data_IF_548462400535
#
_entry.id   IF_548462400535
#
_cell.length_a   1.000
_cell.length_b   1.000
_cell.length_c   1.000
_cell.angle_alpha   90.00
_cell.angle_beta   90.00
_cell.angle_gamma   90.00
#
_symmetry.space_group_name_H-M   'P 1'
#
loop_
_entity.id
_entity.type
_entity.pdbx_description
1 polymer ?
#
# COMPACT_ATOMS: atom_id res chain seq x y z
N UNK A 1 6.39 -29.21 -10.08
CA UNK A 1 7.46 -29.23 -9.37
C UNK A 1 8.18 -28.11 -10.45
N UNK A 2 8.57 -27.16 -9.28
CA UNK A 2 9.28 -25.73 -9.90
C UNK A 2 10.41 -25.64 -9.68
N UNK A 3 11.39 -25.97 -10.27
CA UNK A 3 13.37 -26.75 -9.93
C UNK A 3 13.81 -24.97 -9.17
N UNK A 4 13.86 -25.08 -8.20
CA UNK A 4 13.99 -24.29 -7.13
C UNK A 4 15.37 -23.01 -7.58
N UNK A 5 16.76 -23.65 -8.21
CA UNK A 5 18.23 -23.49 -9.04
C UNK A 5 17.81 -22.92 -10.10
N UNK A 6 17.03 -22.65 -11.24
CA UNK A 6 17.12 -22.42 -12.48
C UNK A 6 16.55 -20.82 -12.40
N UNK A 7 16.67 -19.80 -11.52
CA UNK A 7 15.55 -18.38 -11.00
C UNK A 7 16.99 -17.68 -10.16
N UNK A 8 17.60 -18.90 -9.58
CA UNK A 8 18.73 -18.33 -8.87
C UNK A 8 19.72 -16.74 -9.48
N UNK A 9 20.15 -16.98 -10.73
CA UNK A 9 20.50 -16.01 -11.67
C UNK A 9 19.58 -14.75 -12.23
N UNK A 10 18.32 -14.78 -12.28
CA UNK A 10 17.27 -13.72 -12.15
C UNK A 10 16.90 -13.07 -11.00
N UNK A 11 16.71 -13.27 -10.10
CA UNK A 11 16.43 -12.88 -8.86
C UNK A 11 17.78 -12.54 -8.34
N UNK A 12 19.40 -12.92 -8.60
CA UNK A 12 20.44 -12.18 -8.18
C UNK A 12 20.42 -10.80 -8.86
N UNK A 13 20.29 -11.08 -10.37
CA UNK A 13 20.32 -9.90 -11.25
C UNK A 13 18.94 -8.52 -10.67
N UNK A 14 17.79 -9.42 -10.41
CA UNK A 14 17.03 -8.25 -9.77
C UNK A 14 17.25 -7.62 -8.47
N UNK A 15 18.16 -8.50 -7.67
CA UNK A 15 18.33 -8.41 -6.50
C UNK A 15 19.58 -6.87 -6.27
N UNK A 16 20.32 -7.16 -7.53
CA UNK A 16 21.58 -6.20 -7.94
C UNK A 16 20.59 -4.84 -8.17
N UNK A 17 19.61 -4.82 -9.33
CA UNK A 17 19.13 -3.92 -9.45
C UNK A 17 18.54 -2.99 -8.59
N UNK A 18 17.86 -3.69 -7.59
CA UNK A 18 17.10 -3.34 -6.65
C UNK A 18 17.87 -2.65 -5.57
N UNK A 19 18.74 -3.41 -5.22
CA UNK A 19 19.73 -2.93 -4.21
C UNK A 19 20.63 -1.77 -4.75
N UNK A 20 20.84 -1.54 -6.09
CA UNK A 20 21.52 0.04 -6.35
C UNK A 20 20.42 0.84 -6.55
N UNK A 21 19.15 1.15 -6.69
CA UNK A 21 18.17 1.88 -6.64
C UNK A 21 17.95 1.96 -5.42
N UNK A 22 18.09 1.37 -4.42
CA UNK A 22 17.43 1.67 -2.94
C UNK A 22 18.75 2.10 -2.28
N UNK A 23 19.76 1.96 -2.53
CA UNK A 23 21.06 2.52 -1.66
C UNK A 23 20.74 4.04 -3.25
N UNK A 24 20.60 4.10 -3.94
CA UNK A 24 20.40 5.83 -4.41
C UNK A 24 19.31 6.41 -3.78
N UNK A 25 17.99 5.70 -3.76
CA UNK A 25 16.96 6.08 -2.75
C UNK A 25 17.33 6.65 -1.45
N UNK A 26 17.83 5.70 -0.42
CA UNK A 26 18.49 5.79 0.58
C UNK A 26 19.71 7.19 0.92
N UNK A 27 20.43 7.15 -0.01
CA UNK A 27 21.92 7.85 0.06
C UNK A 27 21.23 9.38 -0.09
N UNK A 28 19.76 9.32 -1.12
CA UNK A 28 19.76 11.04 -1.06
C UNK A 28 18.32 11.17 -0.30
N UNK A 29 17.47 10.28 0.65
CA UNK A 29 17.13 10.22 2.03
C UNK A 29 17.73 10.49 3.15
N UNK A 30 18.99 10.08 3.39
CA UNK A 30 20.05 10.29 4.10
C UNK A 30 20.38 11.24 4.33
N UNK A 31 20.59 12.14 3.22
CA UNK A 31 20.86 13.67 3.05
C UNK A 31 19.76 14.61 3.81
N UNK A 32 18.54 13.38 3.77
CA UNK A 32 17.50 14.42 4.36
C UNK A 32 17.16 13.91 6.07
N UNK A 33 17.71 13.08 6.44
CA UNK A 33 17.79 12.51 7.95
C UNK A 33 17.01 13.16 9.05
N UNK A 34 17.37 14.58 8.93
CA UNK A 34 16.65 15.29 10.21
C UNK A 34 15.01 15.23 10.67
N UNK A 35 13.72 14.22 9.54
CA UNK A 35 12.90 13.82 10.10
C UNK A 35 12.80 12.25 10.29
N UNK A 36 11.87 12.16 11.08
CA UNK A 36 11.11 10.77 11.64
C UNK A 36 11.22 10.05 10.73
N UNK A 37 10.72 10.40 9.61
CA UNK A 37 9.85 9.69 8.56
C UNK A 37 11.13 8.51 7.66
N UNK A 38 12.64 9.34 7.80
CA UNK A 38 13.42 8.68 7.36
C UNK A 38 14.17 7.32 8.06
N UNK A 39 14.15 7.20 9.30
CA UNK A 39 14.51 6.23 10.03
C UNK A 39 13.19 5.18 9.44
N UNK A 40 11.76 5.56 9.60
CA UNK A 40 10.88 4.53 9.38
C UNK A 40 11.16 4.05 7.66
N UNK A 41 11.44 5.01 6.72
CA UNK A 41 11.32 4.81 5.14
C UNK A 41 12.59 3.68 5.40
N UNK A 42 13.64 3.81 5.99
CA UNK A 42 14.96 2.62 6.22
C UNK A 42 14.59 1.46 6.42
N UNK A 43 13.92 1.08 8.00
CA UNK A 43 13.44 0.06 8.35
C UNK A 43 11.95 -0.64 7.21
N UNK A 44 11.67 0.35 6.83
CA UNK A 44 10.59 -0.10 5.43
C UNK A 44 11.28 -1.24 4.97
N UNK A 45 12.56 -0.71 4.19
CA UNK A 45 13.65 -1.25 3.09
C UNK A 45 14.53 -2.15 4.02
N UNK A 46 14.46 -2.36 4.84
CA UNK A 46 15.68 -3.34 5.43
C UNK A 46 14.81 -4.64 5.79
N UNK A 47 13.71 -4.30 6.66
CA UNK A 47 12.65 -5.74 7.01
C UNK A 47 12.60 -6.24 5.98
N UNK A 48 11.91 -6.23 4.74
CA UNK A 48 11.81 -7.17 3.51
C UNK A 48 13.04 -7.83 3.30
N UNK A 49 14.16 -7.40 3.13
CA UNK A 49 15.38 -7.86 3.05
C UNK A 49 15.73 -8.97 3.88
N UNK A 50 15.57 -8.79 5.31
CA UNK A 50 16.06 -9.71 6.00
C UNK A 50 15.27 -10.83 6.28
N UNK A 51 13.38 -10.57 6.35
CA UNK A 51 12.59 -11.65 5.64
C UNK A 51 12.78 -12.16 4.30
N UNK A 52 13.47 -12.07 3.28
CA UNK A 52 13.62 -12.42 2.35
C UNK A 52 14.65 -13.55 2.46
N UNK A 53 16.19 -13.11 3.32
CA UNK A 53 17.22 -13.74 3.08
C UNK A 53 16.97 -14.76 4.49
N UNK A 54 16.13 -14.61 5.63
CA UNK A 54 16.16 -15.30 6.35
C UNK A 54 15.17 -16.76 5.53
N UNK A 55 14.46 -16.50 4.90
CA UNK A 55 13.51 -17.40 4.40
C UNK A 55 14.28 -18.04 3.37
N UNK A 56 15.41 -17.72 3.07
CA UNK A 56 15.87 -18.12 2.36
C UNK A 56 17.45 -19.61 2.83
N UNK A 57 17.85 -18.67 3.43
CA UNK A 57 18.71 -19.28 4.92
C UNK A 57 18.09 -20.57 5.80
N UNK A 58 16.76 -20.06 5.86
CA UNK A 58 15.97 -21.71 6.42
C UNK A 58 15.82 -22.19 5.26
N UNK A 59 15.36 -22.41 3.51
CA UNK A 59 15.46 -23.34 3.05
C UNK A 59 16.80 -24.35 2.68
N UNK A 60 17.79 -23.20 2.90
CA UNK A 60 19.01 -23.87 2.40
C UNK A 60 19.69 -24.81 4.05
N UNK A 61 18.81 -24.70 5.03
CA UNK A 61 19.27 -25.46 6.73
C UNK A 61 18.50 -26.49 6.43
N UNK A 62 17.46 -26.30 6.18
CA UNK A 62 16.23 -27.41 7.04
C UNK A 62 15.50 -28.06 5.76
N UNK A 63 15.63 -27.79 4.32
CA UNK A 63 15.07 -28.64 3.26
C UNK A 63 14.46 -27.61 2.18
N UNK A 64 13.23 -28.61 1.94
CA UNK A 64 12.16 -27.76 1.18
C UNK A 64 11.28 -27.79 2.61
N UNK A 65 10.85 -26.44 2.56
CA UNK A 65 9.53 -25.32 2.88
C UNK A 65 9.99 -25.01 4.33
N UNK A 66 10.37 -23.77 4.67
CA UNK A 66 10.63 -23.32 6.12
C UNK A 66 9.17 -23.30 6.62
N UNK A 67 8.83 -23.77 7.69
CA UNK A 67 7.51 -23.48 8.58
C UNK A 67 7.46 -21.88 8.66
N UNK A 68 6.37 -21.30 8.88
CA UNK A 68 6.30 -20.26 8.70
C UNK A 68 5.93 -19.85 10.82
N UNK A 69 6.90 -18.64 10.82
CA UNK A 69 6.96 -18.36 12.55
C UNK A 69 6.29 -16.90 13.10
N UNK A 70 5.90 -16.98 14.77
CA UNK A 70 5.80 -15.97 15.03
C UNK A 70 6.02 -14.80 14.53
N UNK A 71 7.53 -14.87 14.98
CA UNK A 71 8.16 -13.82 14.54
C UNK A 71 8.42 -13.66 12.86
N UNK A 72 8.24 -14.17 11.64
CA UNK A 72 7.42 -13.91 10.57
C UNK A 72 6.69 -12.86 10.52
N UNK A 73 5.56 -13.70 10.85
CA UNK A 73 4.09 -12.80 11.56
C UNK A 73 4.68 -11.17 11.67
N UNK A 74 5.21 -11.51 12.90
CA UNK A 74 5.55 -10.03 13.38
C UNK A 74 6.27 -9.00 12.43
N UNK A 75 7.05 -9.91 11.74
CA UNK A 75 8.05 -8.95 11.21
C UNK A 75 7.62 -8.58 9.84
N UNK A 76 6.54 -9.58 9.50
CA UNK A 76 5.93 -8.54 7.83
C UNK A 76 4.41 -8.00 8.53
N UNK A 77 4.04 -8.17 9.84
CA UNK A 77 2.94 -7.16 10.54
C UNK A 77 3.95 -5.43 10.35
N UNK A 78 4.94 -5.57 10.95
CA UNK A 78 5.81 -4.18 11.62
C UNK A 78 6.44 -3.67 9.54
N UNK A 79 7.01 -4.39 8.48
CA UNK A 79 6.59 -4.07 7.55
C UNK A 79 5.31 -3.67 6.97
N UNK A 80 4.29 -3.93 6.95
CA UNK A 80 3.19 -3.89 7.16
C UNK A 80 2.18 -2.09 7.53
N UNK A 81 3.40 -2.03 8.55
CA UNK A 81 2.60 -0.91 9.36
C UNK A 81 3.54 0.49 8.83
N UNK A 82 5.31 0.15 8.94
CA UNK A 82 6.17 1.32 8.31
C UNK A 82 5.80 1.46 6.98
N UNK A 83 5.06 0.49 5.69
CA UNK A 83 4.58 0.63 4.80
C UNK A 83 2.79 1.49 4.54
N UNK A 84 1.80 1.52 6.06
CA UNK A 84 1.20 2.18 5.87
C UNK A 84 1.51 3.52 6.45
N UNK A 85 2.44 3.77 7.36
CA UNK A 85 2.47 5.00 8.12
C UNK A 85 3.48 6.02 6.82
N UNK A 86 4.22 5.25 5.94
CA UNK A 86 4.82 6.40 4.93
C UNK A 86 3.95 6.61 4.05
N UNK A 87 2.41 5.82 3.88
CA UNK A 87 1.50 6.23 2.88
C UNK A 87 0.58 7.63 3.55
N UNK A 88 0.84 7.35 4.80
CA UNK A 88 0.21 8.32 5.46
C UNK A 88 0.84 9.80 5.19
N UNK A 89 2.11 10.03 5.22
CA UNK A 89 2.95 11.02 5.47
C UNK A 89 3.11 11.21 4.16
N UNK A 90 2.87 10.95 2.86
CA UNK A 90 2.57 11.65 1.98
C UNK A 90 4.02 11.11 0.97
N UNK A 91 4.55 10.15 1.46
CA UNK A 91 5.73 9.18 0.83
C UNK A 91 6.25 9.33 -0.86
N UNK A 92 5.05 9.43 -1.33
CA UNK A 92 4.62 8.14 -2.68
C UNK A 92 4.44 9.25 -4.02
N UNK A 93 5.48 9.15 -4.95
CA UNK A 93 5.07 9.92 -6.15
C UNK A 93 3.78 10.11 -6.91
N UNK A 94 3.09 8.75 -6.75
CA UNK A 94 2.06 8.39 -7.45
C UNK A 94 0.84 9.36 -7.43
N UNK A 95 -0.74 9.46 -8.81
CA UNK A 95 -1.70 9.55 -8.02
C UNK A 95 -2.36 9.46 -6.70
N UNK A 96 -2.61 9.65 -6.35
CA UNK A 96 -3.11 9.26 -4.39
C UNK A 96 -4.19 8.16 -4.88
N UNK A 97 -5.41 8.63 -5.31
CA UNK A 97 -6.67 7.79 -5.69
C UNK A 97 -6.49 6.20 -6.34
N UNK A 98 -5.46 6.65 -6.91
CA UNK A 98 -5.03 4.65 -7.54
C UNK A 98 -3.94 4.28 -6.90
N UNK A 99 -3.08 5.10 -6.38
CA UNK A 99 -1.72 4.62 -5.97
C UNK A 99 -1.51 3.69 -4.44
N UNK A 100 -2.73 4.45 -3.78
CA UNK A 100 -2.81 4.28 -1.94
C UNK A 100 -3.44 3.05 -2.35
N UNK A 101 -4.44 2.48 -2.65
CA UNK A 101 -5.71 1.35 -2.50
C UNK A 101 -4.98 0.39 -3.18
N UNK A 102 -3.40 0.64 -3.87
CA UNK A 102 -2.72 -0.30 -4.55
C UNK A 102 -1.72 -0.76 -3.12
N UNK A 103 -1.51 0.00 -2.60
CA UNK A 103 -0.53 -0.22 -1.14
C UNK A 103 -1.14 -1.02 -0.04
N UNK A 104 -2.28 -0.39 0.47
CA UNK A 104 -3.23 -1.01 0.97
C UNK A 104 -3.81 -2.09 0.86
N UNK A 105 -4.21 -2.47 -0.37
CA UNK A 105 -4.18 -4.28 -0.91
C UNK A 105 -3.45 -5.37 -0.88
N UNK A 106 -2.31 -4.39 -1.34
CA UNK A 106 -0.76 -5.06 -0.81
C UNK A 106 -0.62 -5.61 0.52
N UNK A 107 -0.47 -4.92 1.12
CA UNK A 107 -0.81 -4.79 2.82
C UNK A 107 -1.77 -5.98 3.68
N UNK A 108 -2.79 -5.44 3.30
CA UNK A 108 -3.82 -6.87 3.66
C UNK A 108 -4.12 -7.81 3.07
N UNK A 109 -3.33 -8.05 1.49
CA UNK A 109 -3.45 -9.73 1.19
C UNK A 109 -1.91 -9.90 2.00
N UNK A 110 -0.74 -9.21 1.98
CA UNK A 110 0.86 -10.12 2.68
C UNK A 110 -0.23 -10.41 4.25
N UNK A 111 -0.85 -9.18 4.96
CA UNK A 111 -1.16 -9.62 6.77
C UNK A 111 -2.57 -10.69 6.60
N UNK A 112 -3.41 -11.13 5.77
CA UNK A 112 -4.05 -11.90 5.16
C UNK A 112 -3.52 -13.56 5.26
N UNK A 113 -2.65 -13.42 4.54
CA UNK A 113 -1.18 -14.59 3.85
C UNK A 113 -0.70 -15.35 4.66
N UNK A 114 -0.11 -14.04 5.15
CA UNK A 114 0.75 -14.41 6.43
C UNK A 114 0.26 -14.62 7.69
N UNK A 115 -0.76 -14.27 8.11
CA UNK A 115 -2.01 -14.84 9.16
C UNK A 115 -2.23 -16.46 8.79
N UNK A 116 -3.06 -16.34 7.60
CA UNK A 116 -3.50 -17.87 7.15
C UNK A 116 -2.27 -18.87 7.93
N UNK A 117 -1.29 -18.40 6.80
CA UNK A 117 0.17 -19.23 7.21
C UNK A 117 0.68 -19.55 8.37
N UNK A 118 0.74 -18.73 9.10
CA UNK A 118 1.05 -19.25 10.90
C UNK A 118 0.32 -19.58 11.69
N UNK A 119 -1.29 -19.08 11.13
CA UNK A 119 -2.26 -20.02 12.50
C UNK A 119 -2.52 -21.63 11.72
N UNK A 120 -2.64 -21.92 10.71
CA UNK A 120 -3.55 -22.66 9.91
C UNK A 120 -1.85 -23.73 9.47
N UNK A 121 -0.53 -23.26 9.93
CA UNK A 121 0.55 -23.77 9.43
C UNK A 121 0.70 -24.76 8.06
N UNK A 122 0.23 -23.60 6.97
CA UNK A 122 0.46 -23.80 5.17
C UNK A 122 1.98 -23.16 5.15
N UNK A 123 3.34 -23.89 4.66
CA UNK A 123 4.36 -22.94 4.44
C UNK A 123 4.04 -22.78 3.09
N UNK A 124 3.16 -23.35 2.31
CA UNK A 124 2.61 -22.64 0.61
C UNK A 124 2.65 -21.19 0.69
N UNK A 125 1.79 -21.16 2.04
CA UNK A 125 1.50 -19.53 2.06
C UNK A 125 2.51 -18.73 2.18
N UNK A 126 3.66 -19.34 3.23
CA UNK A 126 4.38 -18.40 3.96
C UNK A 126 5.74 -18.20 2.55
N UNK A 127 6.05 -19.27 2.17
CA UNK A 127 6.64 -18.90 0.49
C UNK A 127 5.83 -17.43 -0.18
N UNK A 128 4.65 -18.22 -0.58
CA UNK A 128 4.02 -17.15 -1.53
C UNK A 128 3.90 -15.46 -0.72
N UNK A 129 4.23 -14.93 0.74
CA UNK A 129 4.15 -14.03 1.28
C UNK A 129 5.59 -13.95 1.05
N UNK A 130 6.85 -14.57 1.00
CA UNK A 130 7.94 -14.37 0.58
C UNK A 130 8.22 -13.63 -0.85
N UNK A 131 7.70 -14.59 -1.89
CA UNK A 131 7.79 -14.34 -3.43
C UNK A 131 6.84 -12.58 -3.63
N UNK A 132 5.82 -12.44 -2.69
CA UNK A 132 4.94 -11.00 -3.16
C UNK A 132 5.73 -9.94 -2.66
N UNK A 133 6.76 -10.27 -1.72
CA UNK A 133 7.53 -9.42 -1.23
C UNK A 133 8.95 -9.51 -2.05
N UNK A 134 9.29 -10.21 -2.62
CA UNK A 134 10.51 -10.08 -3.59
C UNK A 134 10.35 -9.86 -4.86
N UNK A 135 9.50 -9.55 -5.02
CA UNK A 135 8.70 -9.02 -6.14
C UNK A 135 8.14 -7.88 -6.21
N UNK A 136 8.21 -6.84 -4.82
CA UNK A 136 8.64 -5.29 -5.07
C UNK A 136 9.74 -4.98 -5.44
N UNK A 137 10.68 -5.54 -6.23
CA UNK A 137 11.03 -5.55 -7.16
C UNK A 137 10.81 -5.33 -8.09
N UNK A 138 9.81 -5.74 -9.08
CA UNK A 138 8.94 -5.44 -10.41
C UNK A 138 8.68 -4.22 -10.31
N UNK A 139 8.25 -3.41 -9.67
CA UNK A 139 7.59 -1.97 -9.89
C UNK A 139 8.99 -0.91 -10.10
N UNK A 140 10.09 -1.59 -9.25
CA UNK A 140 11.00 -0.85 -9.21
C UNK A 140 11.85 -0.99 -10.92
N UNK A 141 11.56 -2.18 -11.26
CA UNK A 141 12.64 -2.13 -12.45
C UNK A 141 11.64 -1.26 -13.37
N UNK A 142 10.42 -1.58 -13.45
CA UNK A 142 9.18 -1.45 -14.28
C UNK A 142 9.42 0.36 -14.12
N UNK A 143 9.50 0.94 -13.09
CA UNK A 143 9.82 2.16 -13.33
C UNK A 143 11.02 2.76 -13.87
N UNK A 144 11.92 1.98 -13.57
CA UNK A 144 13.13 2.41 -14.35
C UNK A 144 12.98 2.34 -15.84
N UNK A 145 12.54 1.43 -16.46
CA UNK A 145 12.72 0.77 -18.04
C UNK A 145 11.50 2.01 -18.26
N UNK A 146 10.09 2.34 -17.59
CA UNK A 146 9.34 3.30 -18.16
C UNK A 146 10.06 4.60 -18.48
N UNK A 147 11.16 5.07 -16.98
CA UNK A 147 12.05 6.74 -17.42
C UNK A 147 12.57 6.35 -18.37
N UNK A 148 13.55 5.16 -18.93
CA UNK A 148 14.58 5.00 -19.90
C UNK A 148 13.45 5.21 -21.26
N UNK A 149 12.28 4.66 -21.67
CA UNK A 149 11.46 4.78 -22.50
C UNK A 149 10.61 5.82 -22.81
N UNK A 150 10.97 7.02 -21.65
CA UNK A 150 9.88 8.29 -21.58
C UNK A 150 8.22 7.69 -22.08
N UNK A 151 7.67 6.62 -21.35
CA UNK A 151 6.65 6.02 -21.69
C UNK A 151 5.42 6.46 -21.63
N UNK A 152 5.54 7.56 -20.45
CA UNK A 152 4.49 8.84 -19.96
C UNK A 152 4.64 9.57 -19.35
N UNK A 153 3.91 10.56 -19.67
CA UNK A 153 4.13 11.71 -19.57
C UNK A 153 4.76 12.60 -18.29
N UNK A 154 4.68 12.11 -17.02
CA UNK A 154 4.59 12.75 -15.48
C UNK A 154 5.35 11.19 -14.99
N UNK A 155 6.52 11.68 -13.86
CA UNK A 155 7.21 10.54 -13.18
C UNK A 155 5.44 9.57 -12.05
N UNK A 156 4.82 10.62 -12.03
CA UNK A 156 3.86 10.14 -11.48
C UNK A 156 2.68 9.23 -12.03
N UNK A 157 2.69 9.34 -13.33
CA UNK A 157 1.73 8.74 -14.53
C UNK A 157 2.79 7.18 -14.48
N UNK A 158 3.44 7.49 -14.70
CA UNK A 158 4.69 6.12 -14.28
C UNK A 158 4.54 5.33 -13.32
N UNK A 159 5.10 5.84 -12.24
CA UNK A 159 4.72 5.29 -10.53
C UNK A 159 3.23 4.75 -10.35
N UNK A 160 2.49 5.47 -10.55
CA UNK A 160 1.23 4.68 -10.82
C UNK A 160 0.81 3.32 -11.97
N UNK A 161 0.89 3.52 -12.82
CA UNK A 161 0.67 2.25 -13.63
C UNK A 161 1.28 1.14 -13.32
N UNK A 162 3.14 1.70 -12.93
CA UNK A 162 3.51 0.68 -12.57
C UNK A 162 3.60 0.01 -11.27
N UNK A 163 3.21 0.51 -10.53
CA UNK A 163 2.84 0.03 -9.06
C UNK A 163 1.84 -0.88 -8.96
N UNK A 164 0.75 -0.65 -9.91
CA UNK A 164 -0.36 -1.49 -10.52
C UNK A 164 -0.15 -2.85 -10.92
N UNK A 165 0.76 -2.57 -11.95
CA UNK A 165 1.26 -3.45 -13.09
C UNK A 165 2.36 -4.70 -12.09
N UNK A 166 3.51 -3.78 -11.80
CA UNK A 166 4.08 -4.52 -10.56
C UNK A 166 3.51 -5.57 -9.59
N UNK A 167 2.53 -4.94 -8.69
CA UNK A 167 1.50 -5.44 -7.94
C UNK A 167 0.77 -6.82 -8.59
N UNK A 168 0.30 -6.61 -9.84
CA UNK A 168 -0.43 -7.51 -10.63
C UNK A 168 0.71 -9.30 -10.73
N UNK A 169 1.88 -8.44 -11.01
CA UNK A 169 2.97 -9.53 -11.32
C UNK A 169 3.44 -9.98 -10.26
N UNK A 170 3.91 -9.41 -9.34
CA UNK A 170 4.34 -10.00 -7.72
C UNK A 170 2.91 -11.15 -7.28
N UNK A 171 1.29 -10.95 -7.71
CA UNK A 171 0.48 -11.87 -7.32
C UNK A 171 0.46 -13.05 -8.02
N UNK A 172 0.90 -12.90 -9.45
CA UNK A 172 0.90 -13.96 -10.06
C UNK A 172 2.00 -14.88 -9.56
N UNK A 173 3.45 -14.45 -9.42
CA UNK A 173 4.74 -15.28 -9.46
C UNK A 173 4.70 -15.72 -7.79
N UNK A 174 3.22 -14.94 -6.92
CA UNK A 174 3.16 -15.63 -5.74
C UNK A 174 3.01 -16.88 -6.10
N UNK A 175 2.75 -17.78 -6.80
CA UNK A 175 1.92 -19.33 -7.17
C UNK A 175 0.38 -19.32 -6.06
N UNK A 176 -0.05 -17.98 -5.91
CA UNK A 176 -1.61 -18.39 -5.49
C UNK A 176 -2.18 -18.32 -6.42
N UNK A 177 -3.65 -19.55 -6.16
CA UNK A 177 -4.51 -19.64 -7.23
C UNK A 177 -5.77 -18.19 -7.22
N UNK A 178 -5.12 -17.75 -8.72
CA UNK A 178 -6.21 -16.82 -8.89
C UNK A 178 -5.74 -15.78 -8.24
N UNK A 179 -4.86 -15.43 -7.62
CA UNK A 179 -3.59 -14.49 -7.05
C UNK A 179 -4.00 -13.01 -7.58
N UNK A 180 -3.83 -12.72 -9.25
CA UNK A 180 -4.26 -11.71 -9.60
C UNK A 180 -5.73 -10.80 -10.02
N UNK A 181 -6.51 -11.70 -9.87
CA UNK A 181 -8.02 -11.92 -9.65
C UNK A 181 -8.27 -11.47 -8.07
N UNK A 182 -7.54 -11.85 -6.83
CA UNK A 182 -7.86 -11.55 -5.24
C UNK A 182 -7.35 -10.30 -5.60
N UNK A 183 -5.96 -9.49 -6.06
CA UNK A 183 -5.27 -8.15 -5.75
C UNK A 183 -6.46 -7.80 -6.51
N UNK A 184 -6.94 -7.84 -7.79
CA UNK A 184 -7.82 -6.65 -8.29
C UNK A 184 -8.62 -6.51 -7.56
N UNK A 185 -9.97 -7.88 -7.28
CA UNK A 185 -11.14 -7.54 -5.97
C UNK A 185 -10.57 -7.04 -5.17
N UNK A 186 -9.90 -6.79 -4.19
CA UNK A 186 -9.06 -6.55 -3.19
C UNK A 186 -9.00 -5.10 -2.99
N UNK A 187 -7.71 -4.65 -4.62
CA UNK A 187 -7.56 -3.29 -4.79
C UNK A 187 -9.17 -2.24 -5.21
N UNK A 188 -9.93 -2.89 -5.91
CA UNK A 188 -11.27 -2.25 -6.13
C UNK A 188 -12.19 -2.44 -4.86
N UNK A 189 -12.32 -3.42 -3.70
CA UNK A 189 -13.16 -3.21 -2.70
C UNK A 189 -12.14 -1.80 -1.73
N UNK A 190 -11.08 -2.02 -1.63
CA UNK A 190 -9.85 -0.74 -0.69
C UNK A 190 -10.24 0.25 -1.46
N UNK A 191 -10.31 0.87 -2.43
CA UNK A 191 -10.54 2.08 -3.02
C UNK A 191 -12.47 2.50 -2.92
N UNK A 192 -12.73 1.43 -2.88
CA UNK A 192 -14.74 1.31 -2.60
C UNK A 192 -14.89 1.97 -1.10
N UNK A 193 -13.98 1.24 -0.54
CA UNK A 193 -13.82 1.43 1.46
C UNK A 193 -13.29 2.77 1.02
N UNK A 194 -11.99 3.68 0.94
CA UNK A 194 -11.77 4.46 0.58
C UNK A 194 -12.28 5.76 0.13
N UNK A 195 -13.04 5.83 -1.33
CA UNK A 195 -13.85 6.44 -1.49
C UNK A 195 -15.00 6.78 -0.57
N UNK A 196 -15.90 6.03 -0.07
CA UNK A 196 -16.91 6.02 0.57
C UNK A 196 -16.49 6.61 2.15
N UNK A 197 -15.31 6.56 3.03
CA UNK A 197 -14.61 7.15 4.17
C UNK A 197 -14.49 8.71 3.71
N UNK A 198 -14.27 8.72 2.63
CA UNK A 198 -13.98 10.28 2.05
C UNK A 198 -14.87 10.83 1.81
N UNK A 199 -16.15 10.35 1.61
CA UNK A 199 -17.31 10.59 1.16
C UNK A 199 -18.15 11.22 2.47
N UNK A 200 -18.28 10.39 3.50
CA UNK A 200 -18.88 10.44 4.85
C UNK A 200 -18.36 11.79 5.67
N UNK A 201 -16.91 11.60 5.74
CA UNK A 201 -16.11 12.61 6.55
C UNK A 201 -16.14 14.10 6.02
N UNK A 202 -16.42 14.02 4.52
CA UNK A 202 -16.45 15.26 3.68
C UNK A 202 -17.41 16.07 3.31
N UNK A 203 -18.29 15.63 4.13
CA UNK A 203 -20.08 16.14 3.88
C UNK A 203 -20.70 17.16 5.05
N UNK A 204 -19.96 16.66 6.23
CA UNK A 204 -19.74 17.60 7.50
C UNK A 204 -21.58 16.93 8.07
N UNK A 205 -22.36 16.57 6.97
CA UNK A 205 -23.33 15.72 7.46
C UNK A 205 -23.47 15.27 9.21
N UNK A 206 -22.46 14.20 9.80
CA UNK A 206 -21.77 13.73 10.68
C UNK A 206 -21.88 14.68 11.90
N UNK A 207 -22.02 15.97 11.66
CA UNK A 207 -20.96 17.08 12.45
C UNK A 207 -22.46 17.74 12.99
N UNK A 208 -23.43 17.79 12.01
CA UNK A 208 -24.75 18.43 12.85
C UNK A 208 -25.75 16.95 13.23
N UNK A 209 -25.57 16.85 14.65
CA UNK A 209 -26.16 15.54 15.06
C UNK A 209 -28.08 15.72 15.14
N UNK A 210 -28.36 15.11 14.17
CA UNK A 210 -29.52 14.60 13.92
C UNK A 210 -29.88 14.40 14.92
N UNK A 211 -31.21 14.65 15.78
CA UNK A 211 -31.44 14.53 17.27
C UNK A 211 -32.63 12.92 16.62
N UNK A 212 -31.98 11.94 17.96
CA UNK A 212 -31.97 10.49 17.13
C UNK A 212 -31.65 10.02 15.98
N UNK A 213 -30.30 9.55 15.83
CA UNK A 213 -29.85 9.05 14.90
C UNK A 213 -29.92 7.94 15.12
N UNK A 214 -30.54 6.85 14.00
CA UNK A 214 -31.07 5.01 13.99
C UNK A 214 -29.47 4.53 14.47
N UNK A 215 -29.47 4.29 15.27
CA UNK A 215 -28.37 2.68 15.84
C UNK A 215 -26.49 2.59 14.16
N UNK A 216 -27.95 2.24 13.27
CA UNK A 216 -26.97 2.04 12.02
C UNK A 216 -26.01 3.32 11.69
N UNK A 217 -26.68 4.56 11.70
CA UNK A 217 -26.24 5.52 11.28
C UNK A 217 -25.31 5.80 12.08
N UNK A 218 -25.20 5.99 13.24
CA UNK A 218 -24.63 5.82 14.40
C UNK A 218 -22.87 4.98 14.25
N UNK A 219 -23.36 4.18 13.77
CA UNK A 219 -21.96 2.26 13.53
C UNK A 219 -21.87 2.98 12.58
N UNK A 220 -22.15 3.73 11.40
CA UNK A 220 -21.43 3.98 9.87
C UNK A 220 -20.44 5.37 10.51
N UNK A 221 -20.92 6.56 11.03
CA UNK A 221 -20.08 7.05 11.43
C UNK A 221 -19.12 7.05 12.35
N UNK A 222 -19.31 5.82 13.64
CA UNK A 222 -18.08 5.34 14.20
C UNK A 222 -17.12 4.94 13.20
N UNK A 223 -17.47 3.62 12.26
CA UNK A 223 -16.28 3.02 11.68
C UNK A 223 -15.79 3.94 10.38
N UNK A 224 -16.66 4.96 9.81
CA UNK A 224 -15.78 6.20 9.21
C UNK A 224 -14.48 6.88 9.65
N UNK A 225 -14.94 7.16 11.01
CA UNK A 225 -14.54 8.02 11.83
C UNK A 225 -12.74 6.79 11.95
N UNK A 226 -13.70 5.91 12.60
CA UNK A 226 -12.15 5.29 13.02
C UNK A 226 -11.16 4.74 11.70
N UNK A 227 -11.40 3.98 10.53
CA UNK A 227 -11.24 4.08 9.08
C UNK A 227 -10.29 5.44 8.72
N UNK A 228 -10.76 6.96 9.07
CA UNK A 228 -10.12 7.81 8.71
C UNK A 228 -8.87 7.68 9.44
N UNK A 229 -9.03 7.76 10.78
CA UNK A 229 -8.14 8.01 12.07
C UNK A 229 -7.06 7.05 11.72
N UNK A 230 -7.33 5.61 11.27
CA UNK A 230 -5.84 5.14 10.61
C UNK A 230 -5.65 5.00 9.61
N UNK A 231 -6.23 5.94 8.56
CA UNK A 231 -5.53 6.42 7.60
C UNK A 231 -6.16 5.82 5.96
N UNK A 232 -7.13 5.23 6.69
CA UNK A 232 -8.10 4.34 5.06
C UNK A 232 -9.31 5.43 4.60
N UNK A 233 -8.78 6.13 3.79
CA UNK A 233 -9.04 7.15 3.01
C UNK A 233 -8.45 7.52 1.81
N UNK A 234 -9.61 7.74 0.64
CA UNK A 234 -9.09 8.35 -0.43
C UNK A 234 -8.32 10.19 -0.17
N UNK A 235 -7.62 9.85 -0.20
CA UNK A 235 -6.86 11.35 0.28
C UNK A 235 -6.94 12.15 -0.90
N UNK A 236 -6.86 11.54 -2.54
CA UNK A 236 -7.22 12.73 -3.59
C UNK A 236 -8.63 12.55 -3.97
N UNK A 237 -9.66 12.16 -3.49
CA UNK A 237 -10.60 12.33 -3.47
C UNK A 237 -11.30 13.27 -2.19
N UNK A 238 -10.69 13.49 -1.34
CA UNK A 238 -10.72 14.27 0.17
C UNK A 238 -10.25 15.58 -0.36
N UNK A 239 -8.88 16.07 -0.89
CA UNK A 239 -8.46 16.74 -1.45
C UNK A 239 -9.62 17.61 -2.56
N UNK A 240 -10.25 17.24 -3.34
CA UNK A 240 -10.85 16.96 -4.75
C UNK A 240 -12.24 17.80 -3.52
N UNK A 241 -12.87 17.09 -2.78
CA UNK A 241 -13.91 17.47 -1.71
C UNK A 241 -13.88 19.01 -1.32
N UNK A 242 -12.54 19.12 -0.51
CA UNK A 242 -12.41 20.59 0.19
C UNK A 242 -11.98 21.26 -0.98
N UNK A 243 -11.81 21.68 -2.35
CA UNK A 243 -11.68 22.49 -2.89
C UNK A 243 -13.06 22.59 -3.75
N UNK A 244 -13.87 21.56 -4.13
CA UNK A 244 -15.06 21.95 -3.84
C UNK A 244 -15.91 22.74 -2.92
N UNK A 245 -15.77 22.54 -1.96
CA UNK A 245 -16.52 23.29 -0.93
C UNK A 245 -15.82 24.51 -0.26
N UNK A 246 -14.67 24.64 -0.50
CA UNK A 246 -13.87 26.00 -0.49
C UNK A 246 -14.79 27.29 -1.71
N UNK A 247 -15.03 26.59 -3.23
CA UNK A 247 -15.12 27.19 -4.16
C UNK A 247 -17.08 27.32 -4.29
N UNK A 248 -17.46 26.88 -3.18
CA UNK A 248 -19.22 26.87 -2.82
C UNK A 248 -19.04 28.69 -2.48
N UNK A 249 -19.53 29.72 -3.39
CA UNK A 249 -18.82 30.57 -2.90
C UNK A 249 -19.76 31.43 -2.03
N UNK A 250 -19.31 32.37 -1.00
CA UNK A 250 -19.77 33.35 -0.22
C UNK A 250 -21.02 33.60 -0.38
N UNK A 251 -21.45 33.86 -2.43
CA UNK A 251 -22.84 34.18 -2.95
C UNK A 251 -23.94 33.68 -2.10
N UNK A 252 -24.02 32.87 -1.40
CA UNK A 252 -25.47 32.48 -0.45
C UNK A 252 -25.08 33.37 0.79
N UNK A 253 -24.08 33.89 1.18
CA UNK A 253 -24.20 34.90 1.95
C UNK A 253 -24.43 36.44 1.46
N UNK A 254 -24.37 36.85 0.42
CA UNK A 254 -24.41 38.01 -0.39
C UNK A 254 -26.12 37.58 -0.68
N UNK A 255 -26.54 36.78 -0.54
CA UNK A 255 -27.98 36.81 -1.17
C UNK A 255 -29.22 37.06 -0.26
N UNK A 256 -28.42 36.82 1.53
CA UNK A 256 -28.81 37.47 2.27
C UNK A 256 -28.90 38.02 3.06
N UNK A 257 -27.68 39.38 2.65
CA UNK A 257 -27.44 40.86 3.48
C UNK A 257 -28.32 41.85 2.56
N UNK A 258 -28.89 41.46 0.78
CA UNK A 258 -29.85 42.17 0.09
C UNK A 258 -31.44 42.09 0.38
N UNK A 259 -31.87 41.60 1.27
CA UNK A 259 -33.27 41.29 2.06
C UNK A 259 -33.54 42.48 3.11
N UNK A 260 -32.66 42.75 3.50
CA UNK A 260 -32.73 43.35 4.95
C UNK A 260 -32.49 44.94 4.21
N UNK A 261 -33.22 45.34 3.56
CA UNK A 261 -33.26 47.09 3.38
C UNK A 261 -34.71 47.54 2.83
#
# INVERSE_FOLDING_TARGET
>A
MWTTLEHIPGLAATFIVFQKHTIHVVKRAAKRLRKPSSAILFLHIIIPNIEILSYWVSILKDGQHANPTYVDFSVMAFHSWTSHYLVKEGHYAGHKNIAQPVFHAQMLIRLAISFCSVFLGFPALHAATIKINAAASYPRILIWAASQLKALPTYRDVYTAVMFIGSLLAMHDSGIAYGPQIFIGCWVGVYVLESWVARNISTGETMIPKQNPSLSAHMKDCVAKFLYHINFVNQGELQKRRMVNDDRPKEQNRQFSHKIE
#
